data_IF_539149459626
#
_entry.id   IF_539149459626
#
_cell.length_a   1.000
_cell.length_b   1.000
_cell.length_c   1.000
_cell.angle_alpha   90.00
_cell.angle_beta   90.00
_cell.angle_gamma   90.00
#
_symmetry.space_group_name_H-M   'P 1'
#
loop_
_entity.id
_entity.type
_entity.pdbx_description
1 polymer ?
#
# COMPACT_ATOMS: atom_id res chain seq x y z
N UNK A 1 69.20 -13.66 42.34
CA UNK A 1 68.18 -12.78 43.76
C UNK A 1 68.45 -11.21 43.18
N UNK A 2 67.10 -10.78 42.49
CA UNK A 2 66.70 -9.01 42.68
C UNK A 2 64.99 -9.20 42.36
N UNK A 3 64.41 -9.04 43.62
CA UNK A 3 62.97 -8.27 42.94
C UNK A 3 62.56 -7.68 42.12
N UNK A 4 61.38 -7.16 41.43
CA UNK A 4 60.02 -6.99 41.72
C UNK A 4 59.15 -6.83 40.95
N UNK A 5 57.99 -7.08 41.01
CA UNK A 5 56.68 -6.35 40.72
C UNK A 5 56.06 -6.20 39.10
N UNK A 6 55.53 -6.65 38.38
CA UNK A 6 53.90 -6.68 38.76
C UNK A 6 53.73 -5.42 37.74
N UNK A 7 52.28 -5.75 36.78
CA UNK A 7 50.92 -5.25 36.69
C UNK A 7 50.41 -5.69 34.75
N UNK A 8 49.25 -5.94 35.73
CA UNK A 8 48.12 -6.54 34.49
C UNK A 8 47.92 -6.15 33.19
N UNK A 9 47.53 -6.65 32.11
CA UNK A 9 46.69 -7.10 31.13
C UNK A 9 45.81 -5.49 30.97
N UNK A 10 46.18 -5.17 30.13
CA UNK A 10 45.07 -4.22 29.06
C UNK A 10 44.89 -4.87 28.07
N UNK A 11 43.53 -5.20 27.31
CA UNK A 11 43.26 -5.46 26.24
C UNK A 11 43.04 -4.12 24.86
N UNK A 12 44.28 -4.65 23.65
CA UNK A 12 43.88 -3.70 22.77
C UNK A 12 44.09 -4.68 21.68
N UNK A 13 42.76 -5.02 20.92
CA UNK A 13 42.71 -6.15 20.43
C UNK A 13 42.14 -4.90 19.26
N UNK A 14 42.63 -4.71 17.93
CA UNK A 14 42.47 -3.39 16.98
C UNK A 14 41.63 -4.02 15.72
N UNK A 15 40.56 -3.60 16.54
CA UNK A 15 39.50 -4.35 15.02
C UNK A 15 39.32 -3.19 14.38
N UNK A 16 39.90 -3.10 13.69
CA UNK A 16 39.96 -2.48 11.96
C UNK A 16 38.28 -2.39 11.61
N UNK A 17 37.85 -1.58 11.70
CA UNK A 17 36.23 -1.61 10.75
C UNK A 17 36.45 -0.98 9.32
N UNK A 18 36.36 -2.24 8.60
CA UNK A 18 36.35 -1.85 7.01
C UNK A 18 34.97 -0.98 7.02
N UNK A 19 34.95 0.26 6.57
CA UNK A 19 34.32 1.28 6.20
C UNK A 19 34.01 0.70 4.74
N UNK A 20 33.73 0.17 3.69
CA UNK A 20 33.91 0.26 2.34
C UNK A 20 32.64 -0.70 1.63
N UNK A 21 31.21 0.44 1.94
CA UNK A 21 30.32 0.37 0.70
C UNK A 21 29.86 -1.47 -0.23
N UNK A 22 28.58 -1.71 0.60
CA UNK A 22 27.70 -2.05 -0.07
C UNK A 22 27.13 -1.13 -1.27
N UNK A 23 27.60 -1.28 -2.52
CA UNK A 23 27.02 -0.79 -3.72
C UNK A 23 26.38 -2.01 -3.74
N UNK A 24 25.23 -2.30 -2.98
CA UNK A 24 23.67 -2.33 -3.01
C UNK A 24 22.96 -1.67 -4.61
N UNK A 25 23.67 -2.42 -5.66
CA UNK A 25 22.69 -2.19 -6.57
C UNK A 25 21.69 -2.77 -6.58
N UNK A 26 20.71 -1.75 -6.23
CA UNK A 26 19.07 -1.34 -6.16
C UNK A 26 19.00 -1.43 -7.24
N UNK A 27 18.95 -2.49 -8.20
CA UNK A 27 18.24 -2.59 -9.72
C UNK A 27 16.80 -2.21 -8.92
N UNK A 28 16.32 -1.14 -9.33
CA UNK A 28 15.11 -0.38 -9.64
C UNK A 28 14.90 -0.82 -10.68
N UNK A 29 14.40 -2.23 -10.78
CA UNK A 29 13.12 -2.40 -11.39
C UNK A 29 12.02 -1.74 -11.44
N UNK A 30 12.33 -0.66 -12.29
CA UNK A 30 11.35 0.18 -12.72
C UNK A 30 11.17 -0.58 -14.14
N UNK A 31 10.23 -1.88 -13.74
CA UNK A 31 9.34 -2.27 -14.91
C UNK A 31 9.07 -1.14 -15.45
N UNK A 32 9.53 -0.32 -16.30
CA UNK A 32 8.74 0.65 -17.82
C UNK A 32 8.47 -0.13 -18.40
N UNK A 33 6.65 -0.30 -18.16
CA UNK A 33 5.70 -0.47 -19.32
C UNK A 33 6.13 -0.03 -20.73
N UNK A 34 7.32 -1.03 -21.35
CA UNK A 34 7.27 -0.55 -22.40
C UNK A 34 6.23 -0.67 -23.44
N UNK A 35 5.63 0.86 -23.53
CA UNK A 35 4.76 1.43 -24.87
C UNK A 35 5.77 0.55 -25.59
N UNK A 36 4.79 -0.94 -26.61
CA UNK A 36 5.07 -1.36 -27.83
C UNK A 36 4.65 0.22 -28.85
N UNK A 37 6.13 0.24 -28.76
CA UNK A 37 6.48 1.65 -29.90
C UNK A 37 6.76 1.01 -31.58
N UNK A 38 6.88 0.06 -31.69
CA UNK A 38 6.66 -0.88 -32.86
C UNK A 38 6.87 -2.34 -32.99
N UNK A 39 6.44 -2.82 -34.21
CA UNK A 39 6.67 -4.04 -33.92
C UNK A 39 6.44 -4.80 -34.76
N UNK A 40 7.43 -6.10 -35.38
CA UNK A 40 7.98 -6.56 -36.59
C UNK A 40 6.76 -7.54 -36.67
N UNK A 41 6.03 -7.50 -37.68
CA UNK A 41 4.86 -8.40 -38.05
C UNK A 41 5.32 -9.50 -38.89
N UNK A 42 5.03 -10.99 -39.19
CA UNK A 42 5.37 -11.43 -40.06
C UNK A 42 4.52 -12.56 -40.27
N UNK A 43 4.03 -13.55 -41.23
CA UNK A 43 3.43 -14.53 -41.76
C UNK A 43 4.24 -15.87 -41.51
N UNK A 44 3.25 -17.01 -40.61
CA UNK A 44 4.07 -17.85 -40.44
C UNK A 44 3.23 -19.49 -41.19
N UNK A 45 2.36 -19.11 -42.41
CA UNK A 45 1.76 -19.55 -43.25
C UNK A 45 0.32 -19.85 -43.52
N UNK A 46 0.01 -20.44 -44.99
CA UNK A 46 -1.11 -20.38 -45.13
C UNK A 46 -2.17 -20.88 -44.27
N UNK A 47 -3.83 -20.57 -43.66
CA UNK A 47 -4.50 -20.91 -43.05
C UNK A 47 -5.65 -22.48 -43.68
N UNK A 48 -5.14 -22.39 -44.63
CA UNK A 48 -6.10 -23.16 -45.73
C UNK A 48 -7.01 -22.78 -46.24
N UNK A 49 -7.78 -23.23 -47.03
CA UNK A 49 -8.74 -23.34 -48.22
C UNK A 49 -10.18 -23.47 -47.53
N UNK A 50 -11.05 -22.30 -46.38
CA UNK A 50 -11.77 -22.54 -45.33
C UNK A 50 -13.09 -21.73 -45.69
N UNK A 51 -12.69 -21.13 -46.56
CA UNK A 51 -14.10 -19.96 -46.78
C UNK A 51 -13.91 -19.68 -48.66
N UNK A 52 -15.29 -19.35 -48.94
CA UNK A 52 -15.33 -18.83 -50.34
C UNK A 52 -16.27 -17.36 -50.20
N UNK A 53 -15.72 -16.44 -50.90
CA UNK A 53 -16.91 -15.27 -50.59
C UNK A 53 -17.04 -14.72 -52.21
N UNK A 54 -18.58 -14.75 -52.44
CA UNK A 54 -19.02 -14.93 -53.53
C UNK A 54 -18.51 -15.89 -54.44
N UNK A 55 -18.52 -17.19 -54.32
CA UNK A 55 -17.87 -18.25 -54.80
C UNK A 55 -16.54 -18.48 -55.02
N UNK A 56 -15.46 -17.41 -54.52
CA UNK A 56 -14.22 -17.31 -54.92
C UNK A 56 -13.37 -17.62 -53.60
N UNK A 57 -12.43 -18.77 -53.44
CA UNK A 57 -11.86 -18.72 -52.51
C UNK A 57 -11.40 -17.64 -51.89
N UNK A 58 -11.44 -17.88 -50.49
CA UNK A 58 -10.67 -16.73 -49.68
C UNK A 58 -9.66 -17.22 -49.12
N UNK A 59 -7.92 -16.57 -49.72
CA UNK A 59 -6.77 -16.94 -49.25
C UNK A 59 -6.21 -16.29 -47.97
N UNK A 60 -6.25 -16.90 -47.05
CA UNK A 60 -5.48 -16.48 -45.81
C UNK A 60 -4.14 -16.80 -45.25
N UNK A 61 -3.30 -16.13 -44.88
CA UNK A 61 -2.13 -15.85 -44.14
C UNK A 61 -2.21 -15.65 -42.96
N UNK A 62 -2.08 -16.19 -41.68
CA UNK A 62 -1.56 -16.27 -40.87
C UNK A 62 -0.54 -15.12 -40.03
N UNK A 63 -0.85 -14.20 -39.74
CA UNK A 63 0.22 -12.82 -39.70
C UNK A 63 0.17 -12.77 -37.85
N UNK A 64 1.57 -12.86 -37.65
CA UNK A 64 1.66 -12.41 -35.80
C UNK A 64 2.46 -11.55 -36.05
N UNK A 65 3.09 -11.10 -34.28
CA UNK A 65 4.32 -10.60 -33.95
C UNK A 65 4.80 -11.38 -32.92
N UNK A 66 5.97 -11.13 -32.19
CA UNK A 66 6.63 -11.71 -30.81
C UNK A 66 6.55 -10.44 -29.95
N UNK A 67 5.81 -10.64 -28.87
CA UNK A 67 6.50 -9.53 -27.64
C UNK A 67 6.70 -10.37 -26.45
N UNK A 68 7.14 -10.16 -25.72
CA UNK A 68 7.70 -10.85 -24.58
C UNK A 68 7.82 -12.27 -24.17
N UNK A 69 8.23 -12.68 -25.74
CA UNK A 69 8.37 -14.34 -26.08
C UNK A 69 6.96 -14.97 -26.25
N UNK A 70 5.80 -14.23 -26.26
CA UNK A 70 4.60 -14.68 -26.77
C UNK A 70 4.02 -13.57 -28.13
N UNK A 71 3.42 -14.69 -28.49
CA UNK A 71 3.00 -14.70 -30.07
C UNK A 71 1.96 -14.34 -30.26
N UNK A 72 1.73 -13.10 -30.58
CA UNK A 72 0.31 -12.60 -30.71
C UNK A 72 -0.73 -12.37 -32.68
N UNK A 73 -1.54 -12.82 -32.82
CA UNK A 73 -2.20 -12.61 -33.62
C UNK A 73 -2.41 -10.94 -35.04
N UNK A 74 -2.27 -10.37 -35.65
CA UNK A 74 -1.87 -9.05 -36.09
C UNK A 74 -2.90 -9.61 -37.14
N UNK A 75 -4.09 -9.04 -37.67
CA UNK A 75 -4.84 -8.57 -38.24
C UNK A 75 -5.01 -7.31 -39.37
N UNK A 76 -4.55 -7.66 -40.27
CA UNK A 76 -4.71 -6.55 -41.61
C UNK A 76 -6.00 -5.59 -41.92
N UNK A 77 -5.39 -4.34 -41.93
CA UNK A 77 -6.60 -3.46 -41.72
C UNK A 77 -7.34 -3.22 -43.18
N UNK A 78 -6.14 -3.58 -44.38
CA UNK A 78 -6.60 -2.85 -45.91
C UNK A 78 -6.21 -3.99 -47.09
N UNK A 79 -7.17 -5.03 -47.45
CA UNK A 79 -7.14 -6.39 -47.67
C UNK A 79 -6.85 -5.74 -49.37
N UNK A 80 -6.62 -4.50 -49.79
CA UNK A 80 -6.29 -4.12 -51.41
C UNK A 80 -4.65 -3.82 -51.50
N UNK A 81 -3.91 -4.01 -50.49
CA UNK A 81 -2.13 -3.84 -50.67
C UNK A 81 -1.22 -4.98 -49.86
N UNK A 82 -0.08 -5.32 -49.98
CA UNK A 82 0.81 -6.18 -50.04
C UNK A 82 0.67 -6.41 -48.32
N UNK A 83 0.68 -7.38 -47.68
CA UNK A 83 0.81 -7.45 -46.48
C UNK A 83 2.19 -8.16 -46.11
N UNK A 84 2.32 -8.64 -44.90
CA UNK A 84 3.42 -9.36 -43.68
C UNK A 84 3.72 -11.40 -44.47
N UNK A 85 2.34 -11.25 -45.49
CA UNK A 85 2.32 -12.40 -46.36
C UNK A 85 3.35 -12.44 -47.10
N UNK A 86 3.73 -11.06 -48.22
CA UNK A 86 5.01 -11.14 -48.64
C UNK A 86 6.30 -10.96 -48.12
N UNK A 87 6.47 -10.22 -47.29
CA UNK A 87 7.76 -10.34 -46.34
C UNK A 87 7.74 -9.53 -45.28
N UNK A 88 8.00 -10.00 -43.83
CA UNK A 88 8.16 -9.33 -42.42
C UNK A 88 8.54 -7.61 -42.80
N UNK A 89 7.71 -6.64 -42.02
CA UNK A 89 8.02 -5.75 -42.03
C UNK A 89 7.96 -4.84 -40.68
N UNK A 90 8.25 -3.89 -40.32
CA UNK A 90 7.88 -3.22 -38.72
C UNK A 90 7.32 -2.13 -39.06
N UNK A 91 6.01 -2.77 -38.12
CA UNK A 91 4.25 -1.42 -37.83
C UNK A 91 4.97 -0.04 -36.80
N UNK A 92 5.12 0.90 -36.95
CA UNK A 92 4.64 2.04 -35.98
C UNK A 92 3.66 2.08 -35.30
N UNK A 93 3.42 2.23 -33.80
CA UNK A 93 2.24 2.20 -32.59
C UNK A 93 2.13 3.13 -32.42
N UNK A 94 1.52 4.37 -32.11
CA UNK A 94 1.13 5.02 -31.69
C UNK A 94 -0.59 5.14 -30.67
N UNK A 95 -1.16 4.17 -31.01
CA UNK A 95 -2.33 4.54 -30.20
C UNK A 95 -2.53 3.26 -30.40
N UNK A 96 -3.62 3.08 -29.08
CA UNK A 96 -4.71 1.70 -29.63
C UNK A 96 -5.61 2.40 -30.25
N UNK A 97 -6.44 0.96 -31.04
CA UNK A 97 -7.88 1.52 -32.17
C UNK A 97 -8.94 2.37 -31.72
N UNK A 98 -9.19 3.52 -31.98
CA UNK A 98 -10.51 4.07 -31.43
C UNK A 98 -11.60 4.01 -32.17
N UNK A 99 -11.63 3.05 -32.78
CA UNK A 99 -12.91 2.71 -33.42
C UNK A 99 -13.63 1.25 -32.59
N UNK A 100 -14.25 1.79 -31.29
CA UNK A 100 -15.02 0.66 -31.09
C UNK A 100 -15.34 -0.22 -31.65
N UNK A 101 -16.36 -0.14 -33.09
CA UNK A 101 -16.97 -0.88 -33.57
C UNK A 101 -16.02 -2.14 -33.94
N UNK A 102 -15.06 -1.69 -34.95
CA UNK A 102 -13.79 -2.57 -34.86
C UNK A 102 -13.09 -3.40 -33.80
N UNK A 103 -12.84 -2.96 -32.80
CA UNK A 103 -12.25 -3.52 -31.20
C UNK A 103 -13.11 -4.20 -30.77
N UNK A 104 -14.44 -4.20 -31.18
CA UNK A 104 -15.77 -5.15 -30.61
C UNK A 104 -15.37 -6.71 -31.29
N UNK A 105 -14.78 -6.29 -33.10
CA UNK A 105 -14.65 -7.66 -33.50
C UNK A 105 -13.89 -8.10 -33.11
N UNK A 106 -12.81 -7.94 -32.80
CA UNK A 106 -11.22 -8.21 -32.81
C UNK A 106 -11.32 -8.97 -31.41
N UNK A 107 -12.01 -8.21 -30.15
CA UNK A 107 -12.09 -8.47 -28.88
C UNK A 107 -13.40 -9.68 -28.51
N UNK A 108 -13.85 -9.76 -29.72
CA UNK A 108 -15.15 -11.30 -29.82
C UNK A 108 -14.55 -12.23 -30.49
N UNK A 109 -13.19 -12.13 -31.24
CA UNK A 109 -12.46 -13.19 -32.02
C UNK A 109 -11.23 -13.82 -31.47
N UNK A 110 -10.33 -14.12 -31.83
CA UNK A 110 -9.23 -14.76 -31.26
C UNK A 110 -8.42 -13.66 -31.37
N UNK A 111 -7.20 -13.58 -30.24
CA UNK A 111 -6.79 -14.44 -29.13
C UNK A 111 -7.92 -14.27 -27.69
N UNK A 112 -8.77 -12.98 -28.23
CA UNK A 112 -9.49 -12.65 -26.87
C UNK A 112 -10.46 -14.18 -26.52
N UNK A 113 -11.36 -14.73 -27.21
CA UNK A 113 -12.02 -15.57 -27.40
C UNK A 113 -11.16 -17.14 -27.51
N UNK A 114 -10.91 -17.95 -26.82
CA UNK A 114 -10.26 -19.40 -26.83
C UNK A 114 -10.70 -19.88 -28.72
N UNK A 115 -9.89 -20.71 -28.95
CA UNK A 115 -10.60 -21.90 -29.73
C UNK A 115 -11.91 -22.36 -29.77
N UNK A 116 -11.57 -22.67 -28.26
CA UNK A 116 -13.41 -23.40 -27.65
C UNK A 116 -14.08 -22.53 -27.74
N UNK A 117 -14.11 -21.63 -27.67
CA UNK A 117 -15.19 -20.44 -27.05
C UNK A 117 -15.95 -19.83 -28.48
N UNK A 118 -15.09 -20.09 -29.51
CA UNK A 118 -15.02 -19.97 -30.93
C UNK A 118 -15.79 -20.54 -31.88
N UNK A 119 -15.97 -22.39 -31.04
CA UNK A 119 -16.38 -23.52 -31.68
C UNK A 119 -15.81 -23.94 -33.10
N UNK A 120 -14.30 -23.82 -32.88
CA UNK A 120 -13.47 -24.13 -33.91
C UNK A 120 -12.12 -24.66 -33.49
N UNK A 121 -11.39 -26.06 -33.96
CA UNK A 121 -10.71 -27.02 -34.16
C UNK A 121 -9.13 -26.51 -33.47
N UNK A 122 -8.65 -25.01 -34.08
CA UNK A 122 -7.29 -24.77 -34.09
C UNK A 122 -7.14 -23.47 -34.55
N UNK A 123 -6.11 -22.66 -34.72
CA UNK A 123 -5.73 -21.11 -34.74
C UNK A 123 -6.17 -20.61 -35.80
N UNK A 124 -5.80 -21.47 -37.10
CA UNK A 124 -5.75 -20.97 -38.58
C UNK A 124 -7.61 -20.86 -38.56
N UNK A 125 -8.32 -21.58 -37.99
CA UNK A 125 -10.11 -21.62 -38.42
C UNK A 125 -10.39 -20.41 -37.44
N UNK A 126 -10.10 -19.86 -36.49
CA UNK A 126 -10.14 -19.05 -35.40
C UNK A 126 -9.75 -17.68 -35.96
N UNK A 127 -8.69 -17.76 -36.60
CA UNK A 127 -7.78 -16.67 -37.09
C UNK A 127 -8.30 -15.97 -38.31
N UNK A 128 -9.27 -17.10 -39.20
CA UNK A 128 -9.64 -16.64 -40.81
C UNK A 128 -11.14 -16.66 -40.14
N UNK A 129 -11.82 -16.80 -39.47
CA UNK A 129 -12.85 -16.67 -38.55
C UNK A 129 -13.12 -14.98 -38.19
N UNK A 130 -11.82 -14.68 -37.57
CA UNK A 130 -11.82 -13.34 -37.25
C UNK A 130 -11.52 -12.29 -38.06
N UNK A 131 -10.44 -12.50 -38.79
CA UNK A 131 -9.80 -11.65 -40.04
C UNK A 131 -11.14 -11.46 -40.87
N UNK A 132 -12.00 -12.08 -41.15
CA UNK A 132 -12.95 -12.15 -42.22
C UNK A 132 -14.30 -11.41 -41.33
N UNK A 133 -14.20 -11.54 -40.31
CA UNK A 133 -15.66 -10.57 -39.38
C UNK A 133 -15.26 -9.56 -39.55
N UNK A 134 -13.89 -8.70 -38.95
CA UNK A 134 -12.75 -7.36 -39.00
C UNK A 134 -13.33 -7.09 -40.58
N UNK A 135 -13.09 -7.79 -41.89
CA UNK A 135 -13.20 -7.43 -43.31
C UNK A 135 -14.85 -7.13 -43.60
N UNK A 136 -15.56 -7.78 -42.83
CA UNK A 136 -16.82 -7.54 -43.11
C UNK A 136 -17.92 -6.24 -42.10
N UNK A 137 -16.85 -5.37 -41.45
CA UNK A 137 -16.74 -4.48 -41.04
C UNK A 137 -15.94 -2.95 -41.58
N UNK A 138 -15.14 -3.56 -41.69
CA UNK A 138 -13.97 -1.96 -42.67
C UNK A 138 -14.44 -2.29 -43.89
N UNK A 139 -14.08 -3.51 -44.52
CA UNK A 139 -14.73 -3.16 -46.03
C UNK A 139 -16.64 -3.66 -46.75
N UNK A 140 -17.31 -3.25 -45.80
CA UNK A 140 -18.67 -3.86 -46.52
C UNK A 140 -18.75 -5.25 -46.47
N UNK A 141 -17.61 -6.08 -46.95
CA UNK A 141 -18.61 -7.67 -47.13
C UNK A 141 -19.39 -8.12 -46.55
N UNK A 142 -20.57 -8.65 -47.30
CA UNK A 142 -21.91 -9.13 -46.69
C UNK A 142 -21.22 -10.61 -45.89
N UNK A 143 -21.84 -11.02 -44.71
CA UNK A 143 -21.56 -11.93 -44.65
C UNK A 143 -22.51 -13.08 -45.01
N UNK A 144 -23.39 -12.73 -45.82
CA UNK A 144 -24.28 -14.11 -46.14
C UNK A 144 -23.68 -14.23 -47.68
N UNK A 145 -22.57 -13.54 -47.96
CA UNK A 145 -21.95 -13.77 -49.28
C UNK A 145 -20.98 -15.32 -49.57
N UNK A 146 -20.73 -15.36 -48.10
CA UNK A 146 -19.14 -15.96 -47.52
C UNK A 146 -20.14 -17.69 -47.60
N UNK A 147 -19.18 -18.52 -48.20
CA UNK A 147 -19.59 -20.19 -48.26
C UNK A 147 -18.42 -20.73 -47.37
N UNK A 148 -18.86 -21.71 -46.63
CA UNK A 148 -17.95 -22.98 -45.94
C UNK A 148 -17.16 -23.79 -47.38
N UNK A 149 -15.95 -24.29 -47.02
CA UNK A 149 -15.10 -25.45 -47.40
C UNK A 149 -15.31 -26.65 -46.60
N UNK A 150 -15.97 -27.62 -46.34
CA UNK A 150 -15.79 -28.76 -45.90
C UNK A 150 -16.10 -28.21 -44.24
N UNK A 151 -16.01 -29.53 -43.15
CA UNK A 151 -16.49 -29.21 -41.90
C UNK A 151 -15.25 -28.18 -41.36
N UNK A 152 -14.13 -27.87 -41.07
CA UNK A 152 -13.03 -27.18 -41.07
C UNK A 152 -13.97 -25.70 -41.29
N UNK A 153 -14.23 -25.43 -42.98
CA UNK A 153 -14.85 -24.38 -43.17
C UNK A 153 -16.64 -23.96 -42.17
N UNK A 154 -17.28 -24.85 -42.09
CA UNK A 154 -18.57 -24.69 -41.25
C UNK A 154 -18.33 -23.96 -40.31
N UNK A 155 -17.12 -24.91 -39.64
CA UNK A 155 -16.77 -24.47 -38.06
C UNK A 155 -16.57 -23.00 -38.45
N UNK A 156 -15.51 -22.71 -39.16
CA UNK A 156 -15.04 -21.31 -39.35
C UNK A 156 -15.91 -19.86 -39.52
N UNK A 157 -16.83 -20.51 -40.63
CA UNK A 157 -18.34 -19.49 -41.31
C UNK A 157 -19.04 -19.59 -39.88
N UNK A 158 -19.27 -20.47 -39.14
CA UNK A 158 -20.12 -19.84 -37.93
C UNK A 158 -19.60 -19.50 -37.39
N UNK A 159 -18.19 -19.95 -36.71
CA UNK A 159 -17.67 -18.73 -35.81
C UNK A 159 -17.65 -16.85 -36.12
N UNK A 160 -17.23 -16.81 -37.65
CA UNK A 160 -17.10 -15.94 -38.49
C UNK A 160 -18.39 -14.97 -38.38
N UNK A 161 -19.94 -15.44 -37.96
CA UNK A 161 -21.45 -14.87 -37.99
C UNK A 161 -21.56 -14.88 -36.56
N UNK A 162 -20.84 -15.93 -35.28
CA UNK A 162 -21.08 -15.45 -34.51
C UNK A 162 -20.41 -14.48 -33.98
N UNK A 163 -18.98 -14.12 -34.24
CA UNK A 163 -17.90 -12.68 -33.77
C UNK A 163 -18.88 -11.44 -34.09
N UNK A 164 -19.59 -11.49 -35.43
CA UNK A 164 -20.13 -9.97 -35.99
C UNK A 164 -21.32 -9.99 -35.12
N UNK A 165 -21.91 -11.07 -35.01
CA UNK A 165 -23.19 -11.09 -34.06
C UNK A 165 -22.89 -10.51 -32.59
N UNK A 166 -21.90 -10.90 -31.96
CA UNK A 166 -22.07 -10.73 -30.80
C UNK A 166 -21.34 -9.18 -30.14
N UNK A 167 -20.32 -8.80 -31.05
CA UNK A 167 -19.81 -7.38 -31.57
C UNK A 167 -20.82 -6.20 -31.70
N UNK A 168 -22.08 -6.75 -32.70
CA UNK A 168 -23.41 -5.57 -32.95
C UNK A 168 -23.71 -5.85 -31.86
N UNK A 169 -24.60 -6.69 -31.27
CA UNK A 169 -25.02 -6.67 -30.10
C UNK A 169 -24.63 -5.95 -28.29
N UNK A 170 -23.16 -6.29 -28.74
CA UNK A 170 -22.42 -5.86 -27.38
C UNK A 170 -22.10 -4.23 -27.07
N UNK A 171 -22.54 -4.03 -25.69
CA UNK A 171 -22.17 -2.90 -25.50
C UNK A 171 -21.14 -2.59 -24.97
N UNK A 172 -19.86 -3.64 -24.63
CA UNK A 172 -18.57 -2.76 -24.44
C UNK A 172 -18.29 -1.92 -24.80
N UNK A 173 -17.42 -1.33 -24.15
CA UNK A 173 -16.60 -0.49 -24.53
C UNK A 173 -15.02 -0.38 -24.31
N UNK A 174 -14.35 0.39 -24.57
CA UNK A 174 -12.80 0.22 -24.20
C UNK A 174 -12.55 0.84 -22.87
N UNK A 175 -11.81 -0.09 -21.98
CA UNK A 175 -11.59 0.67 -20.26
C UNK A 175 -10.57 0.72 -20.36
N UNK A 176 -9.96 1.89 -19.24
CA UNK A 176 -8.50 2.27 -18.77
C UNK A 176 -8.07 0.88 -17.74
N UNK A 177 -6.98 1.05 -17.66
CA UNK A 177 -6.09 0.35 -16.83
C UNK A 177 -6.23 0.50 -15.75
N UNK A 178 -6.48 1.80 -15.28
CA UNK A 178 -6.38 2.90 -14.08
C UNK A 178 -7.13 1.81 -13.00
N UNK A 179 -6.27 2.09 -12.16
CA UNK A 179 -7.24 1.12 -10.49
C UNK A 179 -7.78 2.36 -9.60
N UNK A 180 -8.57 2.32 -9.02
CA UNK A 180 -9.46 3.22 -8.25
C UNK A 180 -8.85 2.74 -6.96
N UNK A 181 -8.43 3.76 -5.83
CA UNK A 181 -8.11 3.03 -4.14
C UNK A 181 -9.04 4.16 -3.57
N UNK A 182 -10.31 3.79 -2.68
CA UNK A 182 -11.03 4.48 -2.43
C UNK A 182 -10.70 4.25 -0.52
N UNK A 183 -10.99 5.28 0.24
CA UNK A 183 -10.81 5.21 1.54
C UNK A 183 -12.25 4.58 1.87
N UNK A 184 -12.68 3.86 3.00
CA UNK A 184 -13.66 3.35 3.64
C UNK A 184 -14.03 4.06 4.84
N UNK A 185 -13.05 3.58 5.57
CA UNK A 185 -13.00 4.86 6.86
C UNK A 185 -11.97 6.52 6.45
N UNK A 186 -12.66 7.44 7.27
CA UNK A 186 -12.61 8.81 6.64
C UNK A 186 -11.43 9.40 7.63
N UNK A 187 -11.31 8.80 9.15
CA UNK A 187 -10.21 8.98 10.16
C UNK A 187 -9.75 7.91 10.18
N UNK A 188 -8.21 8.03 10.97
CA UNK A 188 -7.75 7.04 11.60
C UNK A 188 -8.22 6.95 12.57
N UNK A 189 -8.19 5.36 13.41
CA UNK A 189 -9.23 5.09 14.49
C UNK A 189 -7.97 4.11 15.04
N UNK A 190 -7.72 3.61 16.41
CA UNK A 190 -7.49 3.28 17.57
C UNK A 190 -7.91 2.06 16.68
N UNK A 191 -6.83 0.53 16.29
CA UNK A 191 -6.83 -0.51 16.24
C UNK A 191 -7.90 -1.45 17.53
N UNK A 192 -9.09 -1.85 17.13
CA UNK A 192 -9.23 -3.06 18.01
C UNK A 192 -8.93 -4.44 18.48
N UNK A 193 -7.85 -4.77 17.35
CA UNK A 193 -7.32 -6.01 17.59
C UNK A 193 -6.09 -5.91 18.32
N UNK A 194 -5.34 -4.86 17.91
CA UNK A 194 -3.86 -4.44 18.31
C UNK A 194 -4.12 -2.78 19.11
N UNK A 195 -4.44 -2.61 19.95
CA UNK A 195 -4.37 -1.19 20.24
C UNK A 195 -3.60 -0.33 20.02
N UNK A 196 -2.07 -1.06 19.80
CA UNK A 196 -0.68 -0.58 19.88
C UNK A 196 -0.98 0.54 18.19
N UNK A 197 -1.93 0.10 17.71
CA UNK A 197 -1.86 0.52 16.20
C UNK A 197 -3.09 1.65 16.17
N UNK A 198 -2.81 2.55 14.84
CA UNK A 198 -3.72 3.41 14.12
C UNK A 198 -4.43 2.73 12.97
N UNK A 199 -5.37 2.21 12.35
CA UNK A 199 -5.75 1.94 10.99
C UNK A 199 -6.71 2.96 10.53
N UNK A 200 -6.65 2.12 8.74
CA UNK A 200 -7.87 2.77 8.33
C UNK A 200 -8.00 1.76 7.24
N UNK A 201 -9.43 1.43 6.73
CA UNK A 201 -9.65 0.15 5.52
C UNK A 201 -9.88 1.10 4.07
N UNK A 202 -9.65 0.37 3.18
CA UNK A 202 -9.39 0.69 1.65
C UNK A 202 -10.07 -0.35 0.88
N UNK A 203 -10.49 -0.01 -0.44
CA UNK A 203 -11.36 -0.88 -0.60
C UNK A 203 -10.31 -0.65 -2.12
N UNK A 204 -10.72 -1.59 -3.18
CA UNK A 204 -9.90 -1.85 -4.93
C UNK A 204 -11.30 -1.72 -5.75
N UNK A 205 -11.07 -0.62 -6.86
CA UNK A 205 -11.39 -0.89 -8.06
C UNK A 205 -11.18 -0.54 -9.30
N UNK A 206 -11.48 -1.22 -10.54
CA UNK A 206 -11.14 -0.89 -11.64
C UNK A 206 -12.23 -1.01 -12.66
N UNK A 207 -12.44 -0.21 -13.68
CA UNK A 207 -13.31 -0.54 -14.96
C UNK A 207 -13.83 -1.84 -15.44
N UNK A 208 -12.66 -2.88 -15.19
CA UNK A 208 -13.29 -4.10 -15.60
C UNK A 208 -12.86 -4.81 -14.19
N UNK A 209 -12.50 -6.47 -14.96
CA UNK A 209 -11.84 -7.28 -14.05
C UNK A 209 -10.59 -7.28 -13.38
N UNK A 210 -9.78 -7.05 -12.45
CA UNK A 210 -8.36 -7.54 -12.03
C UNK A 210 -8.44 -8.57 -11.73
N UNK A 211 -7.01 -8.76 -11.58
CA UNK A 211 -6.07 -10.20 -10.51
C UNK A 211 -6.13 -9.54 -9.43
N UNK A 212 -5.17 -10.88 -8.63
CA UNK A 212 -5.40 -10.62 -7.51
C UNK A 212 -3.85 -9.28 -7.54
N UNK A 213 -4.22 -8.28 -6.12
CA UNK A 213 -3.88 -7.05 -5.97
C UNK A 213 -2.17 -6.95 -5.13
N UNK A 214 -1.68 -6.10 -5.46
CA UNK A 214 -0.63 -5.91 -4.16
C UNK A 214 -0.63 -4.55 -4.04
N UNK A 215 -0.10 -4.27 -2.46
CA UNK A 215 -0.24 -2.38 -2.19
C UNK A 215 1.67 -2.43 -1.62
N UNK A 216 1.56 -0.93 -2.17
CA UNK A 216 2.91 -0.60 -1.34
C UNK A 216 2.77 0.95 -0.89
N UNK A 217 3.14 0.96 0.62
CA UNK A 217 2.71 2.30 1.47
C UNK A 217 4.35 2.96 1.47
N UNK A 218 4.19 4.11 1.15
CA UNK A 218 5.54 4.94 1.83
C UNK A 218 5.19 6.13 2.22
N UNK A 219 6.00 6.66 3.41
CA UNK A 219 6.02 8.22 3.31
C UNK A 219 6.36 9.40 2.72
N UNK A 220 5.68 10.43 2.51
CA UNK A 220 6.56 11.43 2.03
C UNK A 220 7.96 11.98 2.84
N UNK A 221 8.80 12.42 2.31
CA UNK A 221 10.31 12.69 2.37
C UNK A 221 10.76 11.39 2.96
N UNK A 222 11.97 10.95 3.18
CA UNK A 222 12.92 9.87 2.74
C UNK A 222 12.57 9.31 4.18
N UNK A 223 12.34 9.64 5.16
CA UNK A 223 11.68 8.76 6.49
C UNK A 223 10.81 7.53 6.29
N UNK A 224 11.03 5.95 6.31
CA UNK A 224 9.95 5.30 6.73
C UNK A 224 9.29 5.79 8.35
N UNK A 225 8.01 5.85 8.47
CA UNK A 225 7.14 6.35 9.76
C UNK A 225 7.72 4.66 10.75
N UNK A 226 8.28 3.86 9.68
CA UNK A 226 8.39 2.01 10.38
C UNK A 226 6.79 1.53 10.99
N UNK A 227 7.57 -0.17 10.89
CA UNK A 227 6.30 -0.30 11.47
C UNK A 227 4.65 -0.82 10.59
N UNK A 228 4.81 0.04 9.42
CA UNK A 228 3.55 0.21 8.84
C UNK A 228 3.44 -1.84 8.84
N UNK A 229 2.04 -1.43 8.40
CA UNK A 229 1.49 -3.24 8.43
C UNK A 229 0.44 -3.07 7.38
N UNK A 230 0.52 -3.85 6.19
CA UNK A 230 -0.60 -3.95 5.00
C UNK A 230 -1.58 -5.34 5.42
N UNK A 231 -2.73 -5.34 5.95
CA UNK A 231 -3.18 -6.67 6.32
C UNK A 231 -5.04 -6.84 6.25
N UNK A 232 -5.26 -7.62 6.18
CA UNK A 232 -6.52 -8.10 5.65
C UNK A 232 -7.43 -7.43 6.96
N UNK A 233 -8.58 -7.22 7.08
CA UNK A 233 -9.65 -6.53 8.20
C UNK A 233 -9.25 -7.38 9.69
N UNK A 234 -8.92 -8.62 9.87
CA UNK A 234 -8.18 -9.37 10.91
C UNK A 234 -7.05 -9.67 11.32
N UNK A 235 -5.99 -9.08 10.55
CA UNK A 235 -4.95 -8.01 11.40
C UNK A 235 -3.81 -9.07 10.45
N UNK A 236 -4.31 -9.83 9.28
CA UNK A 236 -3.54 -10.79 9.08
C UNK A 236 -2.48 -10.19 7.99
N UNK A 237 -1.36 -10.30 7.97
CA UNK A 237 0.11 -9.69 7.04
C UNK A 237 -0.30 -10.31 5.51
N UNK A 238 -0.49 -9.35 4.56
CA UNK A 238 -0.73 -10.31 3.06
C UNK A 238 0.21 -9.34 2.36
N UNK A 239 0.86 -10.37 1.37
CA UNK A 239 1.93 -9.58 0.32
C UNK A 239 0.83 -9.31 -1.16
N UNK A 240 -0.83 -10.21 -0.70
CA UNK A 240 -1.74 -9.66 -1.92
C UNK A 240 -2.76 -10.28 -1.68
N UNK A 241 -3.87 -9.43 -2.18
CA UNK A 241 -5.15 -9.45 -1.83
C UNK A 241 -6.02 -9.86 -3.30
N UNK A 242 -6.99 -10.25 -2.78
CA UNK A 242 -8.00 -11.10 -3.75
C UNK A 242 -8.97 -9.59 -4.55
N UNK A 243 -9.00 -10.07 -5.46
CA UNK A 243 -9.69 -8.68 -6.41
C UNK A 243 -11.29 -7.71 -5.91
N UNK A 244 -11.82 -8.51 -4.93
CA UNK A 244 -12.72 -7.85 -3.86
C UNK A 244 -12.49 -7.69 -2.28
N UNK A 245 -11.62 -8.39 -2.00
CA UNK A 245 -10.74 -8.12 -0.44
C UNK A 245 -10.68 -6.50 -0.33
N UNK A 246 -10.90 -6.25 0.72
CA UNK A 246 -10.75 -5.02 1.20
C UNK A 246 -8.68 -4.58 2.08
N UNK A 247 -8.39 -3.80 1.65
CA UNK A 247 -6.68 -3.76 2.48
C UNK A 247 -6.37 -2.97 3.57
N UNK A 248 -6.28 -3.23 4.63
CA UNK A 248 -6.30 -2.37 6.17
C UNK A 248 -4.62 -1.99 6.14
N UNK A 249 -4.48 -0.73 6.41
CA UNK A 249 -2.99 -0.09 7.05
C UNK A 249 -3.53 0.18 7.99
N UNK A 250 -2.28 -0.42 9.15
CA UNK A 250 -1.87 0.05 10.52
C UNK A 250 -0.85 0.57 10.42
N UNK A 251 -0.53 1.92 11.20
CA UNK A 251 0.10 2.43 11.49
C UNK A 251 0.92 2.29 13.26
N UNK A 252 2.06 1.96 13.53
CA UNK A 252 2.19 1.88 15.10
C UNK A 252 1.92 3.80 15.79
N UNK A 253 1.22 3.69 16.77
CA UNK A 253 0.61 4.76 17.39
C UNK A 253 2.21 5.35 18.17
N UNK A 254 2.69 4.58 18.29
CA UNK A 254 4.00 5.67 19.06
C UNK A 254 5.41 5.84 18.13
N UNK A 255 4.71 5.53 16.57
CA UNK A 255 5.81 6.01 15.46
C UNK A 255 4.86 7.23 14.92
N UNK A 256 3.55 7.97 15.39
CA UNK A 256 3.17 8.78 14.73
C UNK A 256 3.60 10.11 15.74
N UNK A 257 4.60 10.25 15.32
CA UNK A 257 4.84 11.45 16.44
C UNK A 257 4.93 12.91 15.75
N UNK A 258 4.53 13.21 14.62
CA UNK A 258 4.53 14.17 13.60
C UNK A 258 3.46 13.85 12.71
N UNK A 259 2.68 14.80 11.93
CA UNK A 259 1.34 14.93 10.93
C UNK A 259 2.41 14.43 10.19
N UNK A 260 2.01 13.43 9.01
CA UNK A 260 2.99 13.22 7.46
C UNK A 260 1.41 12.57 6.71
N UNK A 261 1.96 12.26 5.41
CA UNK A 261 1.44 11.88 4.24
C UNK A 261 2.15 10.56 4.06
N UNK A 262 0.79 9.49 3.31
CA UNK A 262 1.54 8.57 2.76
C UNK A 262 0.68 8.65 1.59
N UNK A 263 2.12 7.77 0.65
CA UNK A 263 1.76 7.50 -0.73
C UNK A 263 1.27 5.88 -0.86
N UNK A 264 0.37 5.89 -1.51
CA UNK A 264 -0.24 4.15 -1.09
C UNK A 264 -0.26 4.04 -2.80
N UNK A 265 0.27 2.62 -3.10
CA UNK A 265 -0.21 2.54 -4.51
C UNK A 265 -0.24 0.69 -4.59
N UNK A 266 -0.95 1.17 -5.51
CA UNK A 266 -1.75 -0.70 -5.37
C UNK A 266 -1.53 -0.72 -7.05
N UNK A 267 -1.24 -2.30 -6.96
CA UNK A 267 -0.41 -2.46 -8.79
C UNK A 267 -1.50 -4.08 -8.63
N UNK A 268 -2.25 -4.06 -9.87
CA UNK A 268 -3.02 -5.44 -10.64
C UNK A 268 -2.50 -5.53 -11.96
N UNK A 269 -3.38 -6.57 -12.44
CA UNK A 269 -3.29 -6.54 -13.84
C UNK A 269 -4.65 -6.57 -13.81
N UNK A 270 -5.25 -5.38 -14.73
CA UNK A 270 -6.69 -5.32 -15.54
C UNK A 270 -7.13 -5.89 -16.67
N UNK A 271 -8.13 -6.05 -16.96
CA UNK A 271 -8.51 -7.36 -18.47
C UNK A 271 -9.02 -5.66 -19.24
N UNK A 272 -8.13 -5.05 -20.16
CA UNK A 272 -8.56 -4.26 -20.62
C UNK A 272 -8.84 -4.59 -22.62
N UNK A 273 -8.46 -5.42 -22.37
CA UNK A 273 -8.02 -6.33 -23.87
C UNK A 273 -7.79 -5.38 -24.85
N UNK A 274 -6.61 -4.70 -24.96
CA UNK A 274 -6.35 -3.90 -25.97
C UNK A 274 -5.84 -4.07 -27.11
N UNK A 275 -6.11 -3.19 -28.30
CA UNK A 275 -5.97 -3.53 -29.13
C UNK A 275 -5.00 -2.38 -29.99
N UNK A 276 -3.86 -2.28 -30.69
CA UNK A 276 -3.34 -1.76 -30.76
C UNK A 276 -3.13 -1.37 -32.38
N UNK A 277 -2.97 0.19 -33.13
CA UNK A 277 -2.95 0.07 -34.06
C UNK A 277 -1.24 0.47 -34.25
N UNK A 278 -1.47 -0.50 -35.57
CA UNK A 278 0.06 -0.45 -36.06
C UNK A 278 0.17 -0.05 -37.43
N UNK A 279 0.66 1.30 -37.72
CA UNK A 279 0.56 1.75 -38.97
C UNK A 279 2.39 1.15 -40.20
N UNK A 280 1.81 0.70 -41.45
CA UNK A 280 3.16 0.45 -41.93
C UNK A 280 4.35 1.73 -42.57
N UNK A 281 5.44 1.16 -43.00
CA UNK A 281 6.60 2.16 -42.59
C UNK A 281 6.33 3.07 -44.40
N UNK A 282 4.90 2.61 -45.11
CA UNK A 282 4.73 3.18 -46.23
C UNK A 282 3.21 2.94 -46.72
N UNK A 283 2.19 3.67 -46.79
CA UNK A 283 1.06 4.03 -47.24
C UNK A 283 0.72 2.53 -48.53
N UNK A 284 1.73 2.10 -48.95
CA UNK A 284 2.05 1.00 -50.33
C UNK A 284 1.32 -0.71 -49.70
N UNK A 285 1.41 -0.56 -48.11
CA UNK A 285 1.48 -1.80 -47.00
C UNK A 285 0.78 -1.65 -46.31
N UNK A 286 -0.25 -2.62 -45.47
CA UNK A 286 -0.87 -3.07 -45.19
C UNK A 286 -0.58 -2.57 -43.80
N UNK A 287 -1.93 -1.31 -43.21
CA UNK A 287 -1.47 -1.18 -41.70
C UNK A 287 -2.51 -2.37 -40.69
N UNK A 288 -2.09 -2.25 -39.42
CA UNK A 288 -2.39 -3.21 -38.54
C UNK A 288 -2.64 -3.32 -37.46
N UNK A 289 -3.89 -4.35 -37.12
CA UNK A 289 -4.66 -4.01 -35.62
C UNK A 289 -3.66 -5.31 -34.93
N UNK A 290 -2.75 -4.93 -33.89
CA UNK A 290 -2.46 -5.88 -33.11
C UNK A 290 -2.72 -5.92 -31.96
N UNK A 291 -3.43 -7.73 -31.68
CA UNK A 291 -3.95 -7.81 -30.23
C UNK A 291 -2.48 -7.95 -29.54
N UNK A 292 -3.01 -7.96 -28.57
CA UNK A 292 -1.56 -8.31 -27.55
C UNK A 292 -2.51 -8.95 -26.04
N UNK A 293 -1.71 -9.20 -24.94
CA UNK A 293 -2.30 -9.67 -23.70
C UNK A 293 -3.25 -9.35 -23.41
N UNK A 294 -4.77 -10.01 -22.31
CA UNK A 294 -5.64 -10.05 -22.77
C UNK A 294 -5.73 -8.64 -21.20
N UNK A 295 -4.39 -9.31 -19.99
CA UNK A 295 -4.55 -7.84 -19.15
C UNK A 295 -3.58 -7.21 -19.28
N UNK A 296 -3.80 -5.52 -19.03
CA UNK A 296 -2.59 -4.84 -18.83
C UNK A 296 -2.13 -4.43 -17.15
N UNK A 297 -0.98 -4.02 -17.17
CA UNK A 297 -0.50 -3.77 -15.92
C UNK A 297 -1.53 -2.24 -15.16
N UNK A 298 -1.70 -2.54 -14.30
CA UNK A 298 -2.65 -1.07 -13.96
C UNK A 298 -2.33 -0.85 -12.51
N UNK A 299 -2.36 0.73 -12.31
CA UNK A 299 -2.00 1.20 -11.10
C UNK A 299 -2.67 1.91 -10.93
N UNK A 300 -3.12 2.19 -9.20
CA UNK A 300 -3.60 3.06 -8.83
C UNK A 300 -2.78 3.98 -7.48
N UNK A 301 -2.94 5.23 -7.50
CA UNK A 301 -2.04 6.06 -6.60
C UNK A 301 -2.92 6.67 -5.63
N UNK A 302 -2.76 7.09 -4.13
CA UNK A 302 -3.45 7.85 -3.77
C UNK A 302 -2.63 8.62 -2.53
N UNK A 303 -2.45 9.69 -2.03
CA UNK A 303 -2.12 10.19 -0.73
C UNK A 303 -3.04 10.27 0.35
N UNK A 304 -2.21 10.17 1.11
CA UNK A 304 -3.87 10.10 2.60
C UNK A 304 -2.99 10.65 3.56
N UNK A 305 -3.47 11.48 4.09
CA UNK A 305 -2.97 11.66 5.52
C UNK A 305 -2.79 10.82 6.88
N UNK A 306 -1.99 10.82 7.67
CA UNK A 306 -2.20 10.86 9.03
C UNK A 306 -1.90 11.59 10.14
N UNK A 307 -2.11 12.34 11.38
CA UNK A 307 -1.74 13.23 12.63
C UNK A 307 -0.91 12.90 13.16
N UNK A 308 -0.24 13.63 13.57
CA UNK A 308 0.43 13.41 15.07
C UNK A 308 -0.17 13.18 15.89
N UNK A 309 -0.04 12.08 17.19
CA UNK A 309 -0.70 11.59 17.68
C UNK A 309 -0.52 12.52 19.21
N UNK A 310 -1.58 12.59 19.74
CA UNK A 310 -1.99 13.41 21.33
C UNK A 310 -2.39 13.37 21.88
N UNK A 311 -2.28 12.04 21.83
CA UNK A 311 -2.55 11.45 23.62
C UNK A 311 -1.73 11.67 24.32
N UNK A 312 -2.05 12.32 25.59
CA UNK A 312 -1.24 12.70 26.73
C UNK A 312 -1.73 12.97 27.96
N UNK A 313 -1.04 12.55 29.04
CA UNK A 313 -1.47 12.73 30.31
C UNK A 313 -1.01 14.15 30.94
N UNK A 314 -1.75 14.78 31.85
CA UNK A 314 -0.73 16.07 32.56
C UNK A 314 -1.55 15.64 34.22
N UNK A 315 -0.21 15.80 34.97
CA UNK A 315 -0.20 15.75 36.17
C UNK A 315 0.24 16.86 37.08
N UNK A 316 -1.12 17.72 37.48
CA UNK A 316 -1.36 18.14 38.35
C UNK A 316 -1.10 18.41 39.63
N UNK A 317 0.09 19.07 40.88
CA UNK A 317 0.40 18.62 41.84
C UNK A 317 -0.27 20.06 42.74
N UNK A 318 -1.03 19.65 43.36
CA UNK A 318 -1.72 20.75 44.79
C UNK A 318 -1.15 20.81 46.02
N UNK A 319 -1.22 21.50 46.63
CA UNK A 319 -1.40 21.76 48.36
C UNK A 319 -3.25 21.16 48.75
N UNK A 320 -3.22 20.35 49.80
CA UNK A 320 -4.46 19.69 49.74
C UNK A 320 -5.19 20.83 50.37
N UNK A 321 -4.94 21.86 50.99
CA UNK A 321 -5.63 23.14 51.73
C UNK A 321 -6.28 24.31 51.62
N UNK A 322 -4.89 24.49 50.69
CA UNK A 322 -4.84 25.96 49.93
C UNK A 322 -4.93 25.69 48.81
N UNK A 323 -4.70 24.82 47.96
CA UNK A 323 -4.96 24.75 46.78
C UNK A 323 -3.58 25.23 45.42
N UNK A 324 -2.76 25.63 46.29
CA UNK A 324 -1.67 26.79 45.81
C UNK A 324 -0.77 25.10 45.05
N UNK A 325 -0.06 25.80 44.07
CA UNK A 325 0.44 24.38 42.93
C UNK A 325 2.19 24.43 43.61
N UNK A 326 2.40 22.66 43.57
CA UNK A 326 3.70 22.40 43.81
C UNK A 326 4.94 22.15 43.41
N UNK A 327 6.14 22.79 42.64
CA UNK A 327 6.91 22.60 42.12
C UNK A 327 8.19 21.27 42.52
N UNK A 328 8.61 20.77 41.66
CA UNK A 328 10.12 19.94 42.05
C UNK A 328 9.24 18.59 42.90
N UNK A 329 7.71 17.96 42.37
CA UNK A 329 7.68 17.54 42.95
C UNK A 329 7.77 16.21 41.89
N UNK A 330 8.55 15.18 42.86
CA UNK A 330 9.61 13.77 41.39
C UNK A 330 8.04 12.62 41.26
N UNK A 331 8.24 12.49 39.97
CA UNK A 331 6.58 11.05 40.12
C UNK A 331 7.57 9.99 39.07
N UNK A 332 6.83 8.73 38.43
CA UNK A 332 7.21 8.18 37.25
C UNK A 332 5.63 7.42 37.00
N UNK A 333 5.58 7.21 35.77
CA UNK A 333 4.76 6.98 34.74
C UNK A 333 5.08 5.32 34.53
N UNK A 334 4.14 4.36 35.14
CA UNK A 334 4.15 3.07 35.30
C UNK A 334 3.10 2.80 33.62
N UNK A 335 3.32 1.60 32.65
CA UNK A 335 2.28 0.85 32.09
C UNK A 335 1.45 0.13 33.36
N UNK A 336 0.35 -0.37 32.26
CA UNK A 336 -0.49 -1.44 33.25
C UNK A 336 0.17 -2.49 33.58
N UNK A 337 1.48 -3.06 32.98
CA UNK A 337 1.84 -4.23 33.83
C UNK A 337 2.71 -3.68 35.47
N UNK A 338 2.32 -2.42 35.59
CA UNK A 338 3.62 -1.35 36.60
C UNK A 338 5.04 -1.60 36.25
N UNK A 339 5.44 -1.77 35.16
CA UNK A 339 6.56 -1.10 34.81
C UNK A 339 7.00 0.19 34.47
N UNK A 340 7.80 0.44 35.24
CA UNK A 340 8.30 2.18 34.92
C UNK A 340 8.59 2.49 33.37
N UNK A 341 7.74 3.05 32.58
CA UNK A 341 8.59 3.69 31.30
C UNK A 341 8.52 4.96 30.96
N UNK A 342 7.94 6.16 32.35
CA UNK A 342 9.20 7.31 32.13
C UNK A 342 9.35 7.43 34.02
N UNK A 343 10.86 7.89 34.15
CA UNK A 343 11.25 8.16 35.38
C UNK A 343 11.65 9.51 35.39
N UNK A 344 12.05 10.09 37.10
CA UNK A 344 12.25 11.13 36.80
C UNK A 344 11.99 12.72 36.21
N UNK A 345 10.10 12.25 35.97
CA UNK A 345 9.36 13.29 36.16
C UNK A 345 9.09 13.79 37.16
N UNK A 346 9.30 15.59 36.88
CA UNK A 346 9.02 16.53 37.96
C UNK A 346 8.23 17.67 37.40
N UNK A 347 7.40 18.31 38.50
CA UNK A 347 6.41 19.19 38.30
C UNK A 347 7.06 20.55 38.50
N UNK A 348 6.57 21.21 37.25
CA UNK A 348 7.46 22.46 36.64
C UNK A 348 6.69 23.82 37.69
N UNK A 349 7.20 25.26 37.59
CA UNK A 349 7.03 25.99 38.25
C UNK A 349 5.37 26.17 38.39
N UNK A 350 3.94 25.43 37.82
CA UNK A 350 3.20 26.05 37.30
C UNK A 350 3.06 24.14 38.10
N UNK A 351 3.31 23.72 38.36
CA UNK A 351 2.88 22.40 39.04
C UNK A 351 2.49 21.50 38.36
N UNK A 352 3.21 21.54 37.06
CA UNK A 352 2.67 20.27 36.46
C UNK A 352 3.47 19.53 35.69
N UNK A 353 3.11 17.96 35.34
CA UNK A 353 4.04 17.61 34.02
C UNK A 353 2.82 16.96 33.23
N UNK A 354 3.80 16.87 31.95
CA UNK A 354 3.25 17.09 30.68
C UNK A 354 3.52 15.54 30.47
N UNK A 355 3.07 14.88 29.90
CA UNK A 355 3.18 13.37 28.81
C UNK A 355 2.84 13.08 28.04
N UNK A 356 3.43 13.53 26.60
CA UNK A 356 2.79 13.59 25.52
C UNK A 356 3.12 12.02 24.51
N UNK A 357 2.29 12.38 23.34
CA UNK A 357 2.16 10.89 22.67
C UNK A 357 2.61 9.10 23.05
N UNK A 358 2.10 8.80 24.11
CA UNK A 358 1.02 8.16 24.75
C UNK A 358 0.47 7.17 23.63
N UNK A 359 0.20 5.42 24.02
CA UNK A 359 -0.44 4.66 22.79
C UNK A 359 -1.37 4.54 24.21
N UNK A 360 -2.59 4.22 23.64
CA UNK A 360 -3.95 4.23 24.38
C UNK A 360 -4.18 3.44 25.44
N UNK A 361 -4.20 3.60 26.22
CA UNK A 361 -4.33 2.66 27.64
C UNK A 361 -4.11 2.44 29.25
N UNK A 362 -4.20 1.72 29.90
CA UNK A 362 -4.06 2.19 31.45
C UNK A 362 -2.51 2.30 31.86
N UNK A 363 -2.52 3.43 32.66
CA UNK A 363 -0.98 3.80 32.97
C UNK A 363 -1.77 3.83 34.79
N UNK A 364 -0.43 4.14 35.36
CA UNK A 364 -0.42 4.62 36.73
C UNK A 364 0.64 5.31 37.16
N UNK A 365 0.12 6.77 37.84
CA UNK A 365 1.09 7.79 38.24
C UNK A 365 1.71 7.48 39.66
N UNK A 366 3.03 7.45 40.32
CA UNK A 366 3.44 6.94 41.46
C UNK A 366 3.93 8.10 41.94
N UNK A 367 3.90 8.81 42.76
CA UNK A 367 4.80 9.90 43.39
C UNK A 367 6.14 9.58 44.05
N UNK A 368 6.94 9.79 43.96
CA UNK A 368 8.61 9.07 44.24
C UNK A 368 9.27 9.94 45.50
N UNK A 369 9.01 11.34 45.03
CA UNK A 369 9.57 12.26 46.41
C UNK A 369 8.95 13.48 46.23
N UNK A 370 8.45 14.08 47.22
CA UNK A 370 7.95 15.24 47.39
C UNK A 370 8.84 16.08 47.87
N UNK A 371 8.86 17.79 48.15
CA UNK A 371 9.32 18.36 49.04
C UNK A 371 8.72 18.88 50.40
N UNK A 372 9.83 19.32 51.14
CA UNK A 372 10.11 19.25 52.46
C UNK A 372 8.62 20.01 53.25
N UNK A 373 8.35 19.37 54.22
CA UNK A 373 7.04 20.09 54.99
C UNK A 373 5.47 19.57 54.22
N UNK A 374 5.81 18.42 53.36
CA UNK A 374 4.75 17.92 52.55
C UNK A 374 4.59 16.14 52.73
N UNK A 375 3.60 15.33 53.23
CA UNK A 375 3.49 14.31 53.13
C UNK A 375 3.58 13.57 51.64
N UNK A 376 4.15 12.64 51.72
CA UNK A 376 4.05 11.81 50.14
C UNK A 376 3.19 11.25 50.38
N UNK A 377 2.70 11.16 48.75
CA UNK A 377 1.42 10.23 48.49
C UNK A 377 1.67 8.34 48.19
N UNK A 378 1.64 7.79 48.99
CA UNK A 378 2.72 6.42 48.31
C UNK A 378 1.59 5.52 47.51
N UNK A 379 0.11 5.86 47.62
CA UNK A 379 -0.77 5.38 46.17
C UNK A 379 -0.37 5.30 44.94
N UNK A 380 -0.29 3.98 44.12
CA UNK A 380 -0.21 4.68 42.48
C UNK A 380 -1.90 4.93 41.90
N UNK A 381 -1.89 5.78 41.15
CA UNK A 381 -3.03 6.54 40.55
C UNK A 381 -3.05 5.96 39.29
N UNK A 382 -4.57 5.02 38.90
CA UNK A 382 -4.77 4.62 37.83
C UNK A 382 -5.22 5.89 37.03
N UNK A 383 -5.10 5.82 35.72
CA UNK A 383 -5.47 6.48 34.63
C UNK A 383 -5.69 5.83 33.33
N UNK A 384 -6.85 6.12 32.66
CA UNK A 384 -7.10 5.33 31.37
C UNK A 384 -7.45 6.67 30.49
N UNK A 385 -5.76 6.34 29.55
CA UNK A 385 -5.86 7.51 28.21
C UNK A 385 -6.90 7.00 26.65
N UNK A 386 -7.38 7.18 26.24
CA UNK A 386 -7.90 6.77 24.93
C UNK A 386 -6.86 7.82 23.69
N UNK A 387 -7.60 7.21 22.27
CA UNK A 387 -6.53 8.30 21.19
C UNK A 387 -7.07 9.35 20.99
N UNK A 388 -5.61 9.88 21.08
CA UNK A 388 -5.64 11.56 20.70
C UNK A 388 -6.51 12.25 21.88
N UNK A 389 -6.52 11.62 23.20
CA UNK A 389 -7.22 11.91 24.34
C UNK A 389 -6.08 12.83 25.33
N UNK A 390 -6.35 14.16 25.85
CA UNK A 390 -5.73 14.36 26.79
C UNK A 390 -6.92 13.79 28.12
N UNK A 391 -5.92 14.07 29.08
CA UNK A 391 -6.46 13.64 30.81
C UNK A 391 -5.65 13.94 31.57
N UNK A 392 -6.34 14.84 32.31
CA UNK A 392 -5.56 15.70 34.14
C UNK A 392 -6.05 15.12 34.60
N UNK A 393 -5.53 14.57 35.53
CA UNK A 393 -5.18 14.40 36.88
C UNK A 393 -4.41 15.16 38.26
N UNK A 394 -5.56 15.85 38.88
CA UNK A 394 -4.41 16.35 40.12
C UNK A 394 -4.26 15.32 41.25
N UNK A 395 -3.26 15.45 41.46
CA UNK A 395 -2.75 15.11 42.87
C UNK A 395 -2.82 16.06 44.23
N UNK A 396 -3.25 16.09 45.66
CA UNK A 396 -3.43 16.51 46.37
C UNK A 396 -2.11 15.95 47.50
N UNK A 397 -0.79 17.12 47.91
CA UNK A 397 -0.51 16.64 49.32
C UNK A 397 -0.63 17.76 50.26
N UNK A 398 -0.86 16.60 51.65
CA UNK A 398 -0.83 17.74 53.20
C UNK A 398 0.23 17.85 53.41
N UNK A 399 0.24 19.02 53.71
CA UNK A 399 1.50 19.20 54.70
C UNK A 399 1.80 18.51 55.93
N UNK A 400 3.06 18.35 56.54
CA UNK A 400 3.42 17.24 57.36
C UNK A 400 3.07 18.08 58.66
N UNK A 401 2.26 17.61 59.85
CA UNK A 401 2.54 17.51 61.18
C UNK A 401 3.26 18.06 61.71
N UNK A 402 3.87 19.58 62.24
CA UNK A 402 5.30 20.03 62.98
C UNK A 402 4.72 19.49 64.61
N UNK A 403 5.78 18.89 64.71
CA UNK A 403 5.38 18.49 66.47
C UNK A 403 5.56 19.22 67.41
N UNK A 404 4.36 19.72 68.03
CA UNK A 404 5.01 20.93 68.99
C UNK A 404 5.52 20.71 70.42
N UNK A 405 6.26 21.55 70.35
CA UNK A 405 7.66 20.90 71.70
C UNK A 405 6.57 22.07 72.64
N UNK A 406 6.39 21.31 73.67
CA UNK A 406 5.98 21.83 74.99
C UNK A 406 6.92 21.54 76.21
N UNK A 407 7.47 22.30 76.48
CA UNK A 407 8.65 22.59 77.57
C UNK A 407 7.91 23.18 78.81
N UNK A 408 7.85 21.85 79.50
CA UNK A 408 7.53 21.75 81.15
C UNK A 408 8.66 22.74 82.04
N UNK A 409 8.71 23.67 82.11
CA UNK A 409 10.15 23.98 82.74
C UNK A 409 9.59 24.22 84.55
N UNK A 410 9.93 22.71 85.55
CA UNK A 410 9.88 22.75 86.78
C UNK A 410 10.78 23.66 87.57
N UNK A 411 10.52 24.98 88.29
CA UNK A 411 10.94 25.95 88.83
C UNK A 411 11.46 25.05 90.36
N UNK A 412 12.69 24.89 90.78
CA UNK A 412 12.89 24.42 91.86
C UNK A 412 13.05 25.54 92.76
N UNK A 413 12.43 24.80 93.89
CA UNK A 413 12.11 25.95 94.95
C UNK A 413 13.27 26.49 95.46
N UNK A 414 13.92 27.50 95.52
CA UNK A 414 14.75 28.43 96.37
C UNK A 414 15.02 27.93 97.88
N UNK A 415 16.06 27.14 97.91
CA UNK A 415 16.55 26.75 99.66
C UNK A 415 16.99 28.47 100.34
N UNK A 416 16.58 28.92 101.31
CA UNK A 416 17.01 30.07 102.09
C UNK A 416 18.11 29.66 102.26
N UNK A 417 19.17 30.47 102.35
CA UNK A 417 20.37 30.58 103.06
C UNK A 417 20.45 31.04 104.41
N UNK A 418 20.54 30.33 105.54
CA UNK A 418 20.87 31.49 106.69
C UNK A 418 22.01 31.93 107.18
N UNK A 419 21.93 33.41 107.57
CA UNK A 419 23.25 33.72 107.40
C UNK A 419 24.42 33.65 108.81
N UNK A 420 25.89 33.33 108.57
CA UNK A 420 26.33 32.85 109.43
C UNK A 420 27.54 34.05 109.63
N UNK A 421 27.36 35.07 111.22
CA UNK A 421 28.69 35.92 111.30
C UNK A 421 30.31 35.33 111.56
N UNK A 422 31.20 36.24 111.26
CA UNK A 422 32.44 35.37 111.31
C UNK A 422 33.04 35.57 113.18
N UNK A 423 33.95 35.16 113.78
CA UNK A 423 35.15 35.15 113.65
C UNK A 423 36.02 33.97 114.14
#
# INVERSE_FOLDING_TARGET
MKKTRKINIVKILLVISILFIIDLLIVINSVRAESLNSANIYSIGDCGNLLTYKGVIVKVSYVQYTKDNVNYPAYCLDKTKPGAETSPYDVSINSAIKDVGLWRRIINGYPYKTIKELGVENKEEAFTATKQAIYCYIHGNNPEDYGAIGSAGQRTLNAMKNIINNAQNSNETQISNTITINRIDSEWKQDSIDKSYAYKVYSVQAGSSIMNYTVDVTKEGSESIGGIKITDENNQEKSEFSPNENFKILIPINNMKETGTLYIKVKSKVETKPVLYGTAPSSSYQDYALTVATYEDGIGNIKDEYNKNETKIIIIKKDQDDGKVLEGIEFQLLNDKKEVIYADLKTDSDGKIVIENLVPGNYYIKEIKTIDGYELYEYPIQVEVGFNQEVSVTVNNKKEEKPQIITNKTASKEIKRLPVTGM
#
